data_IF_530505837208
#
_entry.id   IF_530505837208
#
_cell.length_a   1.000
_cell.length_b   1.000
_cell.length_c   1.000
_cell.angle_alpha   90.00
_cell.angle_beta   90.00
_cell.angle_gamma   90.00
#
_symmetry.space_group_name_H-M   'P 1'
#
loop_
_entity.id
_entity.type
_entity.pdbx_description
1 polymer ?
#
# COMPACT_ATOMS: atom_id res chain seq x y z
N UNK A 1 50.45 13.85 36.98
CA UNK A 1 51.71 15.44 37.59
C UNK A 1 51.30 15.59 35.95
N UNK A 2 51.42 17.25 35.69
CA UNK A 2 50.64 18.22 36.45
C UNK A 2 49.66 19.07 34.96
N UNK A 3 48.59 19.22 35.29
CA UNK A 3 48.13 20.40 35.76
C UNK A 3 48.66 22.02 34.87
N UNK A 4 47.55 22.80 34.47
CA UNK A 4 47.60 23.86 34.75
C UNK A 4 46.66 24.56 33.58
N UNK A 5 45.22 25.26 33.93
CA UNK A 5 44.84 26.41 34.40
C UNK A 5 45.43 28.03 33.43
N UNK A 6 44.69 28.43 33.51
CA UNK A 6 44.26 30.08 33.58
C UNK A 6 43.58 30.58 32.75
N UNK A 7 41.93 31.13 33.01
CA UNK A 7 41.48 32.17 33.82
C UNK A 7 41.32 33.21 32.06
N UNK A 8 40.07 33.47 32.05
CA UNK A 8 39.24 34.50 32.97
C UNK A 8 39.73 35.74 32.38
N UNK A 9 38.74 37.00 31.52
CA UNK A 9 38.52 38.24 31.74
C UNK A 9 37.28 38.39 31.02
N UNK A 10 36.31 39.60 31.68
CA UNK A 10 35.19 39.70 32.15
C UNK A 10 35.43 40.99 31.10
N UNK A 11 34.01 41.89 30.59
CA UNK A 11 33.80 42.91 30.18
C UNK A 11 32.51 43.48 30.02
N UNK A 12 31.97 44.61 30.35
CA UNK A 12 30.60 44.72 30.85
C UNK A 12 30.50 45.57 29.26
N UNK A 13 29.04 45.55 29.48
CA UNK A 13 28.00 46.72 29.22
C UNK A 13 28.06 48.07 28.43
N UNK A 14 26.73 48.56 27.98
CA UNK A 14 25.98 49.55 28.19
C UNK A 14 24.87 49.63 27.35
N UNK A 15 23.94 50.00 27.89
CA UNK A 15 22.55 49.95 27.78
C UNK A 15 22.23 51.53 26.84
N UNK A 16 21.41 52.29 25.81
CA UNK A 16 20.46 53.15 26.12
C UNK A 16 19.31 52.85 24.60
N UNK A 17 18.07 52.85 25.42
CA UNK A 17 17.37 53.80 25.92
C UNK A 17 16.53 54.36 24.19
N UNK A 18 14.86 54.15 24.58
CA UNK A 18 13.95 54.89 23.27
C UNK A 18 13.87 56.05 23.56
N UNK A 19 13.16 56.70 22.28
CA UNK A 19 11.31 56.81 22.86
C UNK A 19 10.44 56.58 21.52
N UNK A 20 9.26 56.53 22.18
CA UNK A 20 8.24 56.67 21.68
C UNK A 20 8.14 57.87 20.53
N UNK A 21 7.05 57.83 19.58
CA UNK A 21 5.90 58.78 18.78
C UNK A 21 5.00 58.30 18.20
N UNK A 22 4.29 58.36 19.01
CA UNK A 22 2.32 58.23 17.95
C UNK A 22 2.13 59.71 17.23
N UNK A 23 1.60 59.45 16.08
CA UNK A 23 0.54 60.10 15.13
C UNK A 23 -0.32 59.80 14.68
N UNK A 24 -1.40 60.63 14.78
CA UNK A 24 -2.96 59.66 14.45
C UNK A 24 -2.96 61.10 13.26
N UNK A 25 -3.33 60.59 12.39
CA UNK A 25 -4.16 61.50 11.58
C UNK A 25 -5.52 61.13 10.67
N UNK A 26 -6.48 61.40 11.29
CA UNK A 26 -7.71 60.99 10.19
C UNK A 26 -8.00 61.72 9.07
N UNK A 27 -8.64 61.11 7.64
CA UNK A 27 -9.04 62.20 6.81
C UNK A 27 -10.39 61.34 6.02
N UNK A 28 -10.92 61.49 6.33
CA UNK A 28 -12.48 61.61 5.45
C UNK A 28 -12.51 61.65 4.16
N UNK A 29 -13.05 60.66 2.98
CA UNK A 29 -12.59 61.66 1.60
C UNK A 29 -13.72 60.22 1.48
N UNK A 30 -15.17 61.36 0.65
CA UNK A 30 -16.41 60.78 -0.06
C UNK A 30 -15.81 60.43 -1.50
N UNK A 31 -15.87 59.26 -1.97
CA UNK A 31 -16.72 58.72 -3.31
C UNK A 31 -16.73 57.77 -3.90
N UNK A 32 -17.90 57.65 -4.56
CA UNK A 32 -18.52 56.79 -5.65
C UNK A 32 -18.10 55.48 -5.83
N UNK A 33 -19.32 54.31 -5.66
CA UNK A 33 -19.42 52.85 -5.76
C UNK A 33 -18.70 52.45 -7.27
N UNK A 34 -17.67 51.54 -7.37
CA UNK A 34 -17.90 51.15 -8.16
C UNK A 34 -18.14 48.99 -7.63
N UNK A 35 -19.49 48.18 -8.18
CA UNK A 35 -19.49 47.34 -8.14
C UNK A 35 -18.30 46.33 -8.67
N UNK A 36 -17.66 45.66 -7.86
CA UNK A 36 -16.58 44.94 -8.27
C UNK A 36 -17.46 43.42 -7.79
N UNK A 37 -17.82 42.53 -8.48
CA UNK A 37 -18.07 41.36 -8.05
C UNK A 37 -16.94 40.36 -8.33
N UNK A 38 -16.24 40.93 -7.55
CA UNK A 38 -14.90 39.51 -6.99
C UNK A 38 -15.90 38.90 -5.79
N UNK A 39 -17.03 37.24 -6.00
CA UNK A 39 -16.55 36.08 -5.37
C UNK A 39 -15.32 35.92 -4.82
N UNK A 40 -15.47 36.03 -3.77
CA UNK A 40 -14.12 36.08 -2.92
C UNK A 40 -14.83 34.70 -2.28
N UNK A 41 -14.06 34.21 -3.00
CA UNK A 41 -13.67 32.54 -2.78
C UNK A 41 -13.15 32.47 -1.03
N UNK A 42 -13.89 32.29 -0.31
CA UNK A 42 -14.14 31.95 0.91
C UNK A 42 -12.83 30.49 0.98
N UNK A 43 -11.32 30.51 0.67
CA UNK A 43 -10.49 29.62 1.31
C UNK A 43 -10.94 28.85 2.88
N UNK A 44 -11.66 27.21 2.25
CA UNK A 44 -11.93 27.03 3.21
C UNK A 44 -10.90 26.84 4.54
N UNK A 45 -10.97 27.50 5.17
CA UNK A 45 -10.28 27.33 6.32
C UNK A 45 -10.45 25.63 7.00
N UNK A 46 -9.60 24.91 5.98
CA UNK A 46 -9.64 23.52 6.45
C UNK A 46 -10.06 22.97 8.08
N UNK A 47 -10.93 22.30 8.33
CA UNK A 47 -10.89 21.96 9.64
C UNK A 47 -10.28 20.86 10.34
N UNK A 48 -9.44 21.40 11.31
CA UNK A 48 -8.19 20.81 12.03
C UNK A 48 -8.54 19.28 12.50
N UNK A 49 -8.23 18.03 11.73
CA UNK A 49 -8.27 16.86 11.99
C UNK A 49 -7.86 16.71 13.20
N UNK A 50 -8.60 15.00 13.39
CA UNK A 50 -8.75 15.11 14.86
C UNK A 50 -6.98 14.34 15.57
N UNK A 51 -6.26 14.20 14.41
CA UNK A 51 -4.78 13.77 14.44
C UNK A 51 -4.14 15.00 13.86
N UNK A 52 -2.27 14.63 14.41
CA UNK A 52 -1.61 15.58 13.92
C UNK A 52 -0.77 14.77 12.87
N UNK A 53 -0.54 13.31 12.92
CA UNK A 53 -0.05 12.51 11.93
C UNK A 53 -0.97 11.57 11.26
N UNK A 54 -0.75 11.48 10.30
CA UNK A 54 -0.94 9.47 10.36
C UNK A 54 0.04 8.55 9.29
N UNK A 55 0.50 7.62 10.00
CA UNK A 55 1.50 6.98 9.73
C UNK A 55 0.63 5.39 8.24
N UNK A 56 1.08 5.94 6.97
CA UNK A 56 0.86 4.99 5.79
C UNK A 56 1.81 4.23 5.64
N UNK A 57 1.20 2.78 5.55
CA UNK A 57 2.58 1.88 5.07
C UNK A 57 2.21 1.33 3.92
N UNK A 58 2.77 1.16 2.96
CA UNK A 58 2.78 0.36 2.06
C UNK A 58 4.43 -0.47 0.99
N UNK A 59 4.08 -1.27 0.16
CA UNK A 59 5.50 -1.88 -0.90
C UNK A 59 5.68 -1.16 -1.99
N UNK A 60 7.33 -1.39 -1.96
CA UNK A 60 7.53 -0.54 -2.83
C UNK A 60 7.33 -1.34 -4.41
N UNK A 61 6.41 -1.85 -4.71
CA UNK A 61 6.27 -2.54 -6.01
C UNK A 61 4.83 -1.68 -6.80
N UNK A 62 4.27 -1.99 -8.10
CA UNK A 62 3.62 -1.80 -9.16
C UNK A 62 1.73 -2.06 -8.46
N UNK A 63 1.63 -3.13 -7.63
CA UNK A 63 0.30 -3.50 -7.13
C UNK A 63 -0.01 -2.67 -5.74
N UNK A 64 1.04 -1.83 -5.55
CA UNK A 64 0.75 -0.69 -5.01
C UNK A 64 0.53 0.53 -5.07
N UNK A 65 0.18 0.78 -6.73
CA UNK A 65 0.21 2.24 -7.57
C UNK A 65 -0.43 2.97 -6.25
N UNK A 66 -1.34 2.96 -6.03
CA UNK A 66 -2.42 3.94 -5.55
C UNK A 66 -1.65 4.62 -4.28
N UNK A 67 -0.99 3.60 -3.09
CA UNK A 67 -0.15 4.64 -2.37
C UNK A 67 0.78 5.15 -2.50
N UNK A 68 2.19 4.75 -3.92
CA UNK A 68 2.90 4.98 -4.62
C UNK A 68 2.20 6.62 -5.04
N UNK A 69 1.09 7.01 -5.76
CA UNK A 69 0.97 7.60 -6.76
C UNK A 69 0.58 8.92 -5.94
N UNK A 70 -0.60 8.16 -4.74
CA UNK A 70 -1.12 9.13 -4.12
C UNK A 70 -0.06 9.89 -2.97
N UNK A 71 0.95 9.55 -2.93
CA UNK A 71 1.84 10.10 -1.65
C UNK A 71 2.80 11.04 -3.08
N UNK A 72 3.61 10.61 -4.00
CA UNK A 72 4.36 11.18 -4.75
C UNK A 72 3.40 12.66 -5.10
N UNK A 73 2.61 12.16 -5.79
CA UNK A 73 1.42 13.39 -6.32
C UNK A 73 1.03 14.15 -5.57
N UNK A 74 0.93 13.79 -4.26
CA UNK A 74 0.33 14.55 -2.74
C UNK A 74 -1.16 14.68 -2.79
N UNK A 75 -1.63 13.75 -3.32
CA UNK A 75 -2.87 13.72 -3.51
C UNK A 75 -3.87 13.34 -2.36
N UNK A 76 -3.08 12.24 -1.29
CA UNK A 76 -3.57 11.93 0.02
C UNK A 76 -3.18 13.17 0.90
N UNK A 77 -2.09 13.76 0.55
CA UNK A 77 -1.80 14.75 1.76
C UNK A 77 -2.67 15.68 1.48
N UNK A 78 -3.29 16.42 0.31
CA UNK A 78 -4.39 17.28 -0.18
C UNK A 78 -5.48 16.98 0.65
N UNK A 79 -5.71 16.13 0.77
CA UNK A 79 -7.30 15.71 1.86
C UNK A 79 -7.01 15.80 2.94
N UNK A 80 -5.66 15.52 3.62
CA UNK A 80 -5.24 15.85 5.09
C UNK A 80 -5.15 16.98 5.38
N UNK A 81 -5.05 17.92 4.55
CA UNK A 81 -4.94 19.33 5.28
C UNK A 81 -3.77 19.76 6.36
N UNK A 82 -3.89 19.70 7.29
CA UNK A 82 -2.89 20.10 8.31
C UNK A 82 -2.25 18.75 9.02
N UNK A 83 -2.83 17.56 8.78
CA UNK A 83 -2.79 16.07 9.31
C UNK A 83 -1.10 16.21 8.48
N UNK A 84 -0.11 16.13 9.06
CA UNK A 84 1.18 15.58 8.18
C UNK A 84 0.89 13.45 7.73
N UNK A 85 1.18 13.05 6.83
CA UNK A 85 1.14 12.22 6.06
C UNK A 85 2.96 11.72 6.43
N UNK A 86 2.92 10.61 6.88
CA UNK A 86 4.14 10.08 7.14
C UNK A 86 3.79 8.52 6.54
N UNK A 87 4.49 8.08 5.39
CA UNK A 87 4.67 6.95 4.81
C UNK A 87 5.81 5.93 4.88
N UNK A 88 6.07 4.44 4.99
CA UNK A 88 6.54 3.88 5.45
C UNK A 88 6.22 2.74 4.43
N UNK A 89 7.97 2.30 3.59
CA UNK A 89 7.81 1.59 2.62
C UNK A 89 8.11 0.08 4.09
N UNK A 90 7.83 -0.72 3.48
CA UNK A 90 7.69 -2.30 3.97
C UNK A 90 8.04 -3.44 3.13
N UNK A 91 8.49 -4.55 3.36
CA UNK A 91 9.21 -5.43 2.43
C UNK A 91 7.86 -6.31 2.10
N UNK A 92 6.68 -6.68 3.25
CA UNK A 92 6.18 -7.96 2.63
C UNK A 92 4.89 -7.50 3.90
N UNK A 93 4.03 -8.28 3.54
CA UNK A 93 2.20 -7.92 4.61
C UNK A 93 2.64 -8.34 6.06
N UNK A 94 3.39 -9.36 6.61
CA UNK A 94 3.56 -9.67 7.67
C UNK A 94 4.67 -9.04 8.29
N UNK A 95 4.92 -8.06 8.29
CA UNK A 95 5.80 -7.06 8.89
C UNK A 95 5.16 -5.62 8.93
N UNK A 96 3.87 -5.36 8.06
CA UNK A 96 3.36 -4.24 7.94
C UNK A 96 1.69 -4.57 9.20
N UNK A 97 1.97 -5.80 9.32
CA UNK A 97 1.01 -6.43 10.24
C UNK A 97 1.57 -6.16 11.69
N UNK A 98 2.68 -6.82 11.79
CA UNK A 98 3.71 -6.80 12.90
C UNK A 98 3.62 -4.92 13.31
N UNK A 99 3.59 -4.06 12.89
CA UNK A 99 3.75 -2.35 12.92
C UNK A 99 2.90 -2.05 12.93
N UNK A 100 1.76 -2.39 12.05
CA UNK A 100 0.31 -2.16 13.10
C UNK A 100 -0.30 -2.54 13.99
N UNK A 101 0.12 -3.71 14.67
CA UNK A 101 -0.28 -3.95 16.26
C UNK A 101 0.84 -3.60 16.74
N UNK A 102 2.02 -3.17 16.78
CA UNK A 102 2.85 -2.67 17.50
C UNK A 102 2.34 -1.12 17.60
N UNK A 103 1.40 -0.05 16.66
CA UNK A 103 0.91 0.65 17.20
C UNK A 103 2.03 1.88 16.06
N UNK A 104 3.20 1.51 15.68
CA UNK A 104 3.81 2.21 14.40
C UNK A 104 3.43 2.38 13.18
N UNK A 105 2.22 2.54 12.73
CA UNK A 105 1.75 2.36 11.71
C UNK A 105 0.10 2.16 12.20
N UNK A 106 -0.86 3.13 11.54
CA UNK A 106 -1.93 3.73 11.40
C UNK A 106 -2.96 2.84 10.61
N UNK A 107 -2.19 3.24 8.76
CA UNK A 107 -3.41 2.68 7.77
C UNK A 107 -2.21 1.66 6.83
N UNK A 108 -2.38 0.61 6.63
CA UNK A 108 -1.96 0.17 5.68
C UNK A 108 -2.36 -0.69 4.00
N UNK A 109 -1.50 0.07 2.84
CA UNK A 109 -1.90 -1.22 1.73
C UNK A 109 -0.97 -2.09 1.90
N UNK A 110 -1.86 -3.61 1.84
CA UNK A 110 -1.86 -5.28 2.08
C UNK A 110 -2.38 -6.15 1.59
N UNK A 111 -2.06 -7.27 1.34
CA UNK A 111 -2.35 -8.43 0.76
C UNK A 111 -3.43 -8.69 1.91
N UNK A 112 -4.42 -9.01 0.68
CA UNK A 112 -5.47 -9.50 1.76
C UNK A 112 -5.17 -10.90 2.89
N UNK A 113 -4.21 -12.16 2.20
CA UNK A 113 -3.42 -12.97 3.08
C UNK A 113 -3.12 -12.68 4.41
N UNK A 114 -1.85 -11.77 4.18
CA UNK A 114 -1.35 -10.87 5.62
C UNK A 114 -2.59 -10.33 6.38
N UNK A 115 -3.35 -9.49 6.10
CA UNK A 115 -4.99 -8.87 6.53
C UNK A 115 -5.67 -9.99 7.28
N UNK A 116 -6.18 -10.94 6.39
CA UNK A 116 -6.57 -12.32 7.34
C UNK A 116 -5.91 -12.65 8.17
N UNK A 117 -4.69 -13.07 8.05
CA UNK A 117 -3.61 -13.46 8.96
C UNK A 117 -3.80 -12.34 10.56
N UNK A 118 -3.67 -11.17 10.23
CA UNK A 118 -3.52 -10.48 11.24
C UNK A 118 -4.65 -10.47 12.02
N UNK A 119 -5.84 -10.02 11.39
CA UNK A 119 -7.37 -10.10 11.79
C UNK A 119 -7.90 -11.95 12.35
N UNK A 120 -7.62 -12.94 12.25
CA UNK A 120 -7.99 -14.17 12.75
C UNK A 120 -6.40 -13.85 14.13
N UNK A 121 -5.47 -13.82 14.00
CA UNK A 121 -4.68 -14.25 15.61
C UNK A 121 -4.73 -12.73 16.57
N UNK A 122 -5.68 -12.06 16.52
CA UNK A 122 -6.37 -10.66 17.24
C UNK A 122 -7.34 -10.86 17.92
N UNK A 123 -8.21 -11.73 17.32
CA UNK A 123 -9.48 -12.15 17.27
C UNK A 123 -10.44 -11.05 16.92
N UNK A 124 -10.23 -10.98 15.70
CA UNK A 124 -10.53 -9.73 14.91
C UNK A 124 -10.86 -8.19 15.54
N UNK A 125 -9.55 -7.81 16.71
CA UNK A 125 -9.09 -6.54 17.69
C UNK A 125 -8.68 -5.80 16.65
N UNK A 126 -7.51 -6.17 16.04
CA UNK A 126 -6.50 -5.40 15.73
C UNK A 126 -6.59 -4.33 14.56
N UNK A 127 -7.70 -5.14 13.45
CA UNK A 127 -7.54 -4.06 12.07
C UNK A 127 -9.08 -4.04 11.67
N UNK A 128 -9.41 -3.48 10.38
CA UNK A 128 -10.47 -3.54 9.73
C UNK A 128 -9.98 -3.65 8.53
N UNK A 129 -10.46 -4.01 7.17
CA UNK A 129 -10.26 -3.55 6.07
C UNK A 129 -11.21 -2.43 5.29
N UNK A 130 -10.84 -1.24 5.14
CA UNK A 130 -11.83 -0.30 4.64
C UNK A 130 -12.14 0.22 2.85
N UNK A 131 -11.14 -0.25 2.58
CA UNK A 131 -10.98 0.04 0.86
C UNK A 131 -10.25 -1.15 0.20
N UNK A 132 -10.66 -1.32 -0.97
CA UNK A 132 -10.24 -1.52 -2.14
C UNK A 132 -8.42 -1.10 -2.04
N UNK A 133 -7.69 -1.50 -3.28
CA UNK A 133 -6.49 -0.65 -3.58
C UNK A 133 -6.15 -1.08 -5.43
N UNK A 134 -5.91 -2.21 -5.39
CA UNK A 134 -5.92 -3.12 -6.92
C UNK A 134 -5.97 -4.52 -7.13
N UNK A 135 -6.25 -4.89 -7.93
CA UNK A 135 -6.53 -6.20 -8.68
C UNK A 135 -5.43 -6.78 -9.90
N UNK A 136 -5.57 -8.17 -9.82
CA UNK A 136 -4.43 -8.64 -10.58
C UNK A 136 -2.61 -8.27 -10.19
N UNK A 137 -1.82 -8.63 -11.59
CA UNK A 137 -0.52 -8.19 -11.33
C UNK A 137 -0.03 -8.73 -10.61
N UNK A 138 -0.22 -10.69 -10.65
CA UNK A 138 0.24 -11.58 -9.91
C UNK A 138 0.45 -12.62 -11.14
N UNK A 139 2.01 -13.21 -11.31
CA UNK A 139 2.35 -13.91 -12.20
C UNK A 139 3.42 -15.17 -11.74
N UNK A 140 3.07 -16.30 -12.28
CA UNK A 140 3.89 -17.54 -12.33
C UNK A 140 5.34 -17.05 -13.34
N UNK A 141 6.29 -16.72 -13.49
CA UNK A 141 7.44 -16.55 -14.54
C UNK A 141 8.68 -17.98 -14.07
N UNK A 142 8.79 -18.23 -15.02
CA UNK A 142 9.48 -19.49 -15.21
C UNK A 142 10.84 -19.57 -16.27
N UNK A 143 11.87 -19.85 -15.98
CA UNK A 143 13.05 -20.06 -16.62
C UNK A 143 12.52 -21.45 -17.30
N UNK A 144 12.01 -20.89 -19.30
CA UNK A 144 11.68 -21.70 -20.27
C UNK A 144 12.56 -22.94 -20.63
N UNK A 145 13.92 -23.12 -19.82
CA UNK A 145 14.69 -24.28 -20.66
C UNK A 145 14.58 -25.71 -19.47
N UNK A 146 14.16 -24.88 -18.38
CA UNK A 146 13.92 -26.12 -17.15
C UNK A 146 11.92 -26.01 -17.18
N UNK A 147 11.26 -25.48 -17.47
CA UNK A 147 9.91 -25.17 -17.22
C UNK A 147 9.35 -25.02 -18.38
N UNK A 148 8.64 -25.65 -19.20
CA UNK A 148 7.52 -25.61 -20.31
C UNK A 148 6.39 -25.69 -20.00
N UNK A 149 6.15 -26.73 -19.17
CA UNK A 149 4.64 -26.53 -18.89
C UNK A 149 4.18 -26.45 -17.35
N UNK A 150 2.86 -26.71 -17.05
CA UNK A 150 2.73 -26.14 -15.62
C UNK A 150 3.39 -27.50 -14.47
N UNK A 151 2.89 -28.94 -15.26
CA UNK A 151 3.53 -30.03 -14.71
C UNK A 151 5.00 -30.10 -14.44
N UNK A 152 5.75 -29.62 -15.28
CA UNK A 152 7.25 -29.38 -15.09
C UNK A 152 7.60 -28.50 -13.65
N UNK A 153 7.06 -27.84 -12.97
CA UNK A 153 7.13 -27.40 -11.76
C UNK A 153 7.39 -27.84 -11.15
N UNK A 154 7.16 -29.82 -10.84
CA UNK A 154 7.12 -30.51 -10.09
C UNK A 154 8.68 -30.82 -9.82
N UNK A 155 9.10 -31.05 -8.82
CA UNK A 155 10.65 -31.03 -8.46
C UNK A 155 11.44 -29.46 -8.45
N UNK A 156 10.87 -28.39 -9.05
CA UNK A 156 11.69 -27.10 -9.10
C UNK A 156 11.51 -26.26 -7.68
N UNK A 157 12.48 -25.23 -7.75
CA UNK A 157 12.51 -24.41 -7.16
C UNK A 157 12.20 -23.02 -7.19
N UNK A 158 10.69 -22.65 -6.55
CA UNK A 158 10.28 -21.73 -6.52
C UNK A 158 10.01 -20.80 -5.92
N UNK A 159 10.15 -19.33 -6.29
CA UNK A 159 10.22 -18.35 -5.31
C UNK A 159 8.86 -17.81 -5.13
N UNK A 160 8.46 -17.52 -3.64
CA UNK A 160 7.32 -16.50 -3.25
C UNK A 160 7.87 -15.20 -2.52
N UNK A 161 7.29 -14.36 -2.22
CA UNK A 161 7.45 -13.69 -0.73
C UNK A 161 7.79 -14.22 0.35
N UNK A 162 7.69 -13.35 1.44
CA UNK A 162 7.50 -13.87 2.71
C UNK A 162 6.32 -15.02 3.03
N UNK A 163 6.40 -15.90 4.20
CA UNK A 163 5.83 -17.00 4.39
C UNK A 163 3.95 -16.41 4.77
N UNK A 164 2.88 -16.79 4.22
CA UNK A 164 2.00 -16.45 4.29
C UNK A 164 1.87 -15.29 3.80
N UNK A 165 2.20 -14.91 3.09
CA UNK A 165 2.02 -13.54 1.81
C UNK A 165 1.10 -14.22 0.79
N UNK A 166 0.23 -13.23 0.25
CA UNK A 166 -0.84 -13.70 -0.70
C UNK A 166 -0.22 -14.44 -1.57
N UNK A 167 0.99 -14.11 -2.09
CA UNK A 167 1.63 -14.81 -3.52
C UNK A 167 2.13 -16.12 -3.17
N UNK A 168 2.51 -16.23 -1.74
CA UNK A 168 2.74 -17.52 -0.85
C UNK A 168 2.00 -18.61 -0.73
N UNK A 169 0.53 -17.49 -0.11
CA UNK A 169 -0.53 -18.07 -0.42
C UNK A 169 -0.71 -18.83 -1.37
N UNK A 170 -1.58 -18.16 -2.51
CA UNK A 170 -1.65 -18.25 -3.83
C UNK A 170 -0.94 -19.90 -4.52
N UNK A 171 0.18 -19.53 -4.47
CA UNK A 171 1.23 -20.64 -5.01
C UNK A 171 1.11 -22.19 -4.30
N UNK A 172 0.85 -22.17 -3.09
CA UNK A 172 0.92 -23.42 -1.86
C UNK A 172 -0.65 -23.74 -2.48
N UNK A 173 -1.70 -22.74 -2.45
CA UNK A 173 -2.91 -23.34 -3.21
C UNK A 173 -2.69 -24.00 -4.69
N UNK A 174 -2.21 -22.97 -5.66
CA UNK A 174 -2.10 -24.04 -7.12
C UNK A 174 -1.20 -25.31 -7.09
N UNK A 175 -0.24 -25.55 -6.03
CA UNK A 175 0.44 -26.89 -6.02
C UNK A 175 -0.27 -27.98 -5.57
N UNK A 176 -1.27 -27.62 -4.53
CA UNK A 176 -2.09 -28.55 -3.61
C UNK A 176 -3.31 -28.58 -4.72
N UNK A 177 -3.98 -27.94 -5.62
CA UNK A 177 -4.53 -28.13 -7.30
C UNK A 177 -4.24 -29.25 -7.81
N UNK A 178 -2.59 -28.58 -7.92
CA UNK A 178 -1.86 -30.08 -8.78
C UNK A 178 -1.53 -31.76 -8.02
N UNK A 179 -2.63 -31.90 -6.88
CA UNK A 179 -2.41 -32.98 -6.10
C UNK A 179 -0.85 -33.71 -5.64
N UNK A 180 0.13 -32.34 -5.59
CA UNK A 180 1.04 -32.36 -5.18
C UNK A 180 1.45 -31.80 -3.69
N UNK A 181 2.23 -32.21 -3.04
CA UNK A 181 2.37 -32.15 -1.68
C UNK A 181 3.51 -30.61 -1.16
N UNK A 182 3.10 -29.61 -0.44
CA UNK A 182 4.39 -28.89 0.11
C UNK A 182 3.74 -28.87 1.42
N UNK A 183 4.87 -28.90 3.06
CA UNK A 183 4.93 -28.44 3.75
C UNK A 183 5.17 -27.21 3.73
N UNK A 184 4.06 -26.12 4.35
CA UNK A 184 4.02 -24.97 4.22
C UNK A 184 4.82 -24.05 5.23
N UNK A 185 5.47 -24.61 6.18
CA UNK A 185 6.23 -23.77 7.25
C UNK A 185 7.73 -24.11 6.53
N UNK A 186 8.41 -25.44 6.20
CA UNK A 186 9.57 -25.37 5.67
C UNK A 186 9.49 -25.28 4.30
N UNK A 187 8.80 -25.00 3.30
CA UNK A 187 8.80 -25.09 1.80
C UNK A 187 9.12 -25.97 1.28
N UNK A 188 9.19 -26.87 1.96
CA UNK A 188 9.27 -28.50 1.34
C UNK A 188 8.87 -29.53 0.86
N UNK A 189 8.83 -30.20 -0.54
CA UNK A 189 7.82 -31.12 -1.00
C UNK A 189 8.01 -31.61 -2.10
N UNK A 190 6.86 -31.76 -3.13
CA UNK A 190 7.16 -32.05 -4.43
C UNK A 190 7.48 -30.73 -5.25
N UNK A 191 7.25 -29.56 -4.65
CA UNK A 191 8.09 -28.43 -4.98
C UNK A 191 8.79 -27.71 -3.96
N UNK A 192 10.01 -27.17 -4.10
CA UNK A 192 10.56 -26.42 -2.84
C UNK A 192 10.31 -24.57 -3.43
N UNK A 193 9.54 -24.59 -2.16
CA UNK A 193 8.96 -22.99 -2.31
C UNK A 193 10.24 -21.91 -1.34
N UNK A 194 10.77 -21.50 -2.31
CA UNK A 194 11.75 -20.36 -1.69
C UNK A 194 10.76 -19.08 -1.29
N UNK A 195 11.27 -18.76 0.08
CA UNK A 195 10.86 -17.57 0.49
C UNK A 195 11.83 -16.32 0.04
N UNK A 196 11.57 -15.55 -0.90
CA UNK A 196 12.68 -14.14 -1.21
C UNK A 196 11.95 -13.19 -1.09
N UNK A 197 13.04 -12.22 -0.74
CA UNK A 197 12.80 -10.65 -0.95
C UNK A 197 12.17 -10.34 -2.41
N UNK A 198 11.27 -10.13 -2.75
CA UNK A 198 11.52 -9.09 -4.15
C UNK A 198 12.40 -8.36 -5.00
N UNK A 199 13.14 -7.59 -3.80
CA UNK A 199 14.72 -6.84 -4.19
C UNK A 199 15.68 -7.78 -4.47
N UNK A 200 15.79 -9.36 -4.12
CA UNK A 200 17.33 -9.96 -4.44
C UNK A 200 16.26 -11.88 -5.25
N UNK A 201 15.26 -11.78 -5.55
CA UNK A 201 14.72 -12.42 -6.46
C UNK A 201 15.31 -12.72 -7.88
N UNK A 202 15.46 -11.43 -8.43
CA UNK A 202 16.06 -11.17 -9.84
C UNK A 202 17.24 -11.87 -9.65
N UNK A 203 18.11 -11.80 -8.71
CA UNK A 203 19.46 -11.86 -8.39
C UNK A 203 19.79 -13.99 -8.22
N UNK A 204 18.83 -14.45 -7.56
CA UNK A 204 18.18 -15.77 -6.98
C UNK A 204 17.97 -16.63 -8.48
N UNK A 205 17.40 -15.64 -9.46
CA UNK A 205 17.19 -16.09 -11.24
C UNK A 205 18.13 -16.28 -11.86
N UNK A 206 18.86 -14.91 -11.63
CA UNK A 206 20.13 -15.12 -12.18
C UNK A 206 20.94 -16.37 -12.51
N UNK A 207 21.26 -16.15 -11.11
CA UNK A 207 22.28 -17.59 -10.37
C UNK A 207 21.85 -19.26 -10.41
N UNK A 208 20.42 -19.21 -11.00
CA UNK A 208 20.02 -20.37 -10.97
C UNK A 208 19.53 -21.36 -9.88
N UNK A 209 19.63 -19.94 -8.33
CA UNK A 209 19.23 -20.59 -6.90
C UNK A 209 17.82 -20.87 -7.04
N UNK A 210 16.93 -20.45 -8.12
CA UNK A 210 15.66 -20.51 -8.19
C UNK A 210 15.08 -20.83 -9.87
N UNK A 211 14.21 -21.57 -9.95
CA UNK A 211 13.83 -21.96 -11.29
C UNK A 211 12.75 -21.54 -11.92
N UNK A 212 11.99 -20.39 -11.02
CA UNK A 212 11.06 -19.67 -10.97
C UNK A 212 10.40 -18.83 -10.11
N UNK A 213 9.43 -18.25 -10.37
CA UNK A 213 8.79 -17.19 -8.89
C UNK A 213 7.61 -16.71 -9.23
N UNK A 214 6.45 -16.78 -7.88
CA UNK A 214 5.33 -16.67 -8.40
C UNK A 214 4.92 -15.69 -7.66
N UNK A 215 5.03 -14.24 -8.03
CA UNK A 215 5.54 -12.53 -7.71
C UNK A 215 4.41 -11.55 -8.43
N UNK A 216 4.34 -10.92 -7.24
CA UNK A 216 3.60 -9.28 -8.16
C UNK A 216 4.48 -8.51 -8.84
N UNK A 217 3.69 -7.43 -9.56
CA UNK A 217 4.80 -6.36 -10.72
C UNK A 217 5.18 -5.59 -9.52
N UNK A 218 6.63 -4.79 -9.60
CA UNK A 218 7.37 -4.93 -11.42
C UNK A 218 8.10 -6.59 -11.30
N UNK A 219 8.34 -7.18 -10.16
CA UNK A 219 9.16 -8.20 -10.08
C UNK A 219 9.12 -9.31 -11.26
N UNK A 220 7.47 -9.78 -11.50
CA UNK A 220 7.57 -10.86 -12.59
C UNK A 220 7.94 -9.86 -13.94
N UNK A 221 7.70 -8.73 -14.45
CA UNK A 221 8.36 -7.91 -15.74
C UNK A 221 9.74 -7.94 -15.56
N UNK A 222 10.47 -8.02 -14.44
CA UNK A 222 11.97 -7.51 -14.15
C UNK A 222 12.90 -9.25 -14.67
N UNK A 223 12.10 -10.28 -14.35
CA UNK A 223 12.13 -11.32 -14.67
C UNK A 223 12.32 -12.01 -16.15
N UNK A 224 10.88 -11.49 -16.72
CA UNK A 224 10.21 -11.69 -18.22
C UNK A 224 11.86 -10.97 -18.70
N UNK A 225 12.61 -9.34 -18.77
CA UNK A 225 13.48 -8.69 -18.94
C UNK A 225 15.18 -9.57 -18.66
N UNK A 226 14.45 -10.42 -18.16
CA UNK A 226 16.29 -11.44 -17.66
C UNK A 226 16.25 -12.74 -18.51
N UNK A 227 15.12 -13.14 -19.09
CA UNK A 227 15.20 -14.28 -20.26
C UNK A 227 13.87 -15.18 -19.50
N UNK A 228 12.84 -14.56 -18.30
CA UNK A 228 11.94 -15.78 -18.05
C UNK A 228 10.97 -15.98 -18.83
N UNK A 229 9.88 -16.59 -18.72
CA UNK A 229 9.08 -16.93 -19.57
C UNK A 229 7.71 -16.51 -18.50
N UNK A 230 6.33 -16.17 -18.70
CA UNK A 230 5.46 -16.38 -18.19
C UNK A 230 4.47 -17.60 -18.56
N UNK A 231 4.31 -18.10 -17.00
CA UNK A 231 3.68 -19.52 -17.61
C UNK A 231 2.03 -19.51 -17.20
N UNK A 232 1.91 -19.04 -16.16
CA UNK A 232 0.44 -18.74 -15.52
C UNK A 232 0.51 -16.87 -14.97
N UNK A 233 -0.54 -16.60 -15.43
CA UNK A 233 -0.97 -15.04 -14.81
C UNK A 233 -2.06 -15.59 -14.08
N UNK A 234 -1.90 -14.82 -12.37
CA UNK A 234 -3.02 -15.65 -11.61
C UNK A 234 -4.08 -15.09 -11.66
N UNK A 235 -4.64 -13.96 -12.29
CA UNK A 235 -5.91 -13.52 -13.42
C UNK A 235 -7.05 -14.71 -13.66
N UNK A 236 -6.37 -15.78 -14.31
CA UNK A 236 -6.68 -16.53 -15.14
C UNK A 236 -7.05 -17.56 -14.53
N UNK A 237 -7.18 -17.79 -13.19
CA UNK A 237 -7.67 -18.70 -11.97
C UNK A 237 -8.69 -18.21 -11.39
N UNK A 238 -8.92 -17.07 -12.01
CA UNK A 238 -9.87 -16.34 -10.96
C UNK A 238 -11.09 -15.94 -11.81
N UNK A 239 -12.70 -16.51 -11.19
CA UNK A 239 -14.07 -15.81 -12.39
C UNK A 239 -13.66 -14.15 -12.72
N UNK A 240 -13.35 -13.65 -14.13
CA UNK A 240 -14.00 -12.70 -14.68
C UNK A 240 -12.65 -11.82 -14.36
N UNK A 241 -11.13 -12.54 -14.03
CA UNK A 241 -10.17 -11.98 -13.77
C UNK A 241 -9.83 -11.20 -12.71
N UNK A 242 -10.81 -11.60 -11.65
CA UNK A 242 -11.14 -10.26 -10.68
C UNK A 242 -11.11 -10.76 -9.11
N UNK A 243 -10.00 -10.42 -8.80
CA UNK A 243 -9.40 -11.20 -7.40
C UNK A 243 -8.49 -9.91 -6.38
N UNK A 244 -8.88 -9.00 -5.11
CA UNK A 244 -8.02 -8.26 -4.53
C UNK A 244 -6.93 -8.95 -4.56
N UNK A 245 -5.51 -8.15 -5.15
CA UNK A 245 -4.34 -7.91 -4.72
C UNK A 245 -3.74 -7.07 -3.40
N UNK A 246 -4.72 -5.78 -3.45
CA UNK A 246 -3.80 -4.81 -2.75
C UNK A 246 -5.03 -4.65 -1.40
N UNK A 247 -5.70 -4.41 -0.54
CA UNK A 247 -6.47 -3.56 0.55
C UNK A 247 -5.64 -2.29 0.90
N UNK A 248 -6.51 -1.65 1.47
CA UNK A 248 -6.73 -0.34 2.82
C UNK A 248 -7.17 -1.04 3.75
N UNK A 249 -6.36 -1.12 4.98
CA UNK A 249 -6.29 -1.62 6.07
C UNK A 249 -5.98 -0.39 7.37
N UNK A 250 -6.68 -0.71 8.25
CA UNK A 250 -6.66 0.70 9.09
C UNK A 250 -6.59 0.14 10.83
N UNK A 251 -5.98 0.38 11.31
CA UNK A 251 -5.56 0.25 13.00
C UNK A 251 -7.28 -0.08 13.55
N UNK A 252 -7.99 -0.86 14.27
CA UNK A 252 -9.29 -0.22 14.67
C UNK A 252 -9.33 0.84 15.69
N UNK A 253 -8.09 0.80 17.03
CA UNK A 253 -7.61 1.95 17.71
C UNK A 253 -7.74 3.53 16.97
N UNK A 254 -7.21 3.60 16.13
CA UNK A 254 -6.75 4.77 14.79
C UNK A 254 -8.44 4.95 14.14
N UNK A 255 -8.99 3.69 13.68
CA UNK A 255 -10.00 4.16 12.97
C UNK A 255 -11.36 4.54 14.40
N UNK A 256 -11.52 4.44 15.81
CA UNK A 256 -12.59 4.67 16.20
C UNK A 256 -11.91 6.19 16.88
N UNK A 257 -10.88 6.44 17.12
CA UNK A 257 -9.78 7.52 17.40
C UNK A 257 -9.88 8.57 16.60
N UNK A 258 -9.69 8.66 15.51
CA UNK A 258 -9.48 9.53 14.37
C UNK A 258 -9.97 9.18 12.79
N UNK A 259 -11.53 9.05 12.98
CA UNK A 259 -12.63 8.41 11.97
C UNK A 259 -12.46 9.52 10.48
N UNK A 260 -12.53 10.61 11.19
CA UNK A 260 -12.38 12.21 10.49
C UNK A 260 -11.06 11.81 9.57
N UNK A 261 -9.25 11.82 9.86
CA UNK A 261 -8.36 11.32 9.36
C UNK A 261 -8.45 10.06 8.52
N UNK A 262 -8.96 9.07 8.79
CA UNK A 262 -9.45 8.09 8.01
C UNK A 262 -10.50 8.59 6.93
N UNK A 263 -11.40 9.20 6.78
CA UNK A 263 -12.14 9.50 5.95
C UNK A 263 -11.30 10.19 4.43
N UNK A 264 -10.86 11.49 5.58
CA UNK A 264 -9.60 12.09 4.62
C UNK A 264 -8.66 11.39 3.94
N UNK A 265 -7.84 10.02 3.91
CA UNK A 265 -6.93 9.23 3.67
C UNK A 265 -7.92 8.50 2.56
N UNK A 266 -9.15 8.05 2.93
CA UNK A 266 -10.14 7.19 2.04
C UNK A 266 -10.45 8.10 0.73
N UNK A 267 -10.98 9.76 0.76
CA UNK A 267 -11.07 10.35 -0.31
C UNK A 267 -9.70 10.64 -0.82
N UNK A 268 -8.74 10.74 -0.38
CA UNK A 268 -7.06 10.64 -0.84
C UNK A 268 -6.95 9.93 -1.93
N UNK A 269 -7.33 8.34 -1.32
CA UNK A 269 -7.16 6.99 -2.10
C UNK A 269 -8.10 6.72 -3.14
N UNK A 270 -9.15 7.17 -3.40
CA UNK A 270 -10.18 7.36 -4.15
C UNK A 270 -10.03 8.05 -5.15
N UNK A 271 -9.71 9.33 -5.34
CA UNK A 271 -8.88 10.55 -5.69
C UNK A 271 -7.97 9.77 -6.63
N UNK A 272 -7.12 9.29 -5.94
CA UNK A 272 -5.61 8.68 -6.58
C UNK A 272 -5.87 7.47 -7.10
N UNK A 273 -6.65 7.09 -7.31
CA UNK A 273 -7.58 5.79 -8.11
C UNK A 273 -7.84 6.33 -9.31
N UNK A 274 -9.18 7.70 -9.21
CA UNK A 274 -9.51 7.61 -10.84
C UNK A 274 -8.87 8.88 -11.15
N UNK A 275 -7.49 9.62 -10.59
CA UNK A 275 -6.62 10.29 -11.42
C UNK A 275 -5.41 8.94 -11.66
N UNK A 276 -5.18 8.15 -11.67
CA UNK A 276 -4.27 7.09 -12.40
C UNK A 276 -4.88 6.76 -13.37
N UNK A 277 -6.69 6.18 -12.80
CA UNK A 277 -7.26 5.64 -14.49
C UNK A 277 -7.32 6.65 -15.42
N UNK A 278 -7.80 7.92 -15.19
CA UNK A 278 -7.91 9.26 -16.22
C UNK A 278 -5.97 9.62 -16.74
N UNK A 279 -5.35 8.84 -16.20
CA UNK A 279 -3.57 9.82 -16.33
C UNK A 279 -2.88 7.96 -16.70
N UNK A 280 -3.12 7.53 -17.55
CA UNK A 280 -2.39 6.21 -17.45
C UNK A 280 -0.63 6.55 -17.67
N UNK A 281 -0.17 7.18 -18.18
CA UNK A 281 0.83 7.05 -18.69
C UNK A 281 2.02 8.07 -17.61
N UNK A 282 0.89 9.08 -17.38
CA UNK A 282 1.56 9.91 -15.90
C UNK A 282 1.57 9.10 -14.54
N UNK A 283 0.65 8.13 -14.60
CA UNK A 283 0.44 6.99 -13.58
C UNK A 283 1.63 6.54 -13.41
N UNK A 284 2.28 5.69 -14.08
CA UNK A 284 3.23 5.07 -14.68
C UNK A 284 4.56 6.00 -14.48
N UNK A 285 4.62 6.75 -14.54
CA UNK A 285 6.14 8.19 -14.56
C UNK A 285 6.56 8.07 -12.94
N UNK A 286 4.64 8.60 -12.50
CA UNK A 286 5.00 8.68 -10.90
C UNK A 286 4.95 7.62 -10.20
N UNK A 287 4.55 6.10 -10.17
CA UNK A 287 4.73 5.55 -9.64
C UNK A 287 6.41 4.86 -9.71
N UNK A 288 6.99 5.13 -10.69
CA UNK A 288 8.39 4.54 -11.15
C UNK A 288 9.71 5.62 -10.44
N UNK A 289 8.99 7.23 -10.48
CA UNK A 289 9.21 7.84 -9.79
C UNK A 289 9.21 7.49 -8.36
N UNK A 290 8.20 7.65 -7.53
CA UNK A 290 8.40 7.03 -6.06
C UNK A 290 9.20 5.54 -6.01
N UNK A 291 8.90 4.55 -6.30
CA UNK A 291 10.14 3.36 -6.85
C UNK A 291 11.41 3.84 -6.85
N UNK A 292 11.82 4.76 -7.59
CA UNK A 292 13.28 4.80 -7.32
C UNK A 292 13.08 6.22 -5.90
N UNK A 293 12.78 6.67 -5.11
CA UNK A 293 13.19 7.07 -3.95
C UNK A 293 13.37 6.00 -3.27
N UNK A 294 12.33 5.51 -2.82
CA UNK A 294 11.97 3.97 -2.28
C UNK A 294 13.47 2.87 -2.23
N UNK A 295 13.96 3.19 -3.60
CA UNK A 295 14.52 1.58 -3.96
C UNK A 295 16.12 2.40 -4.49
N UNK A 296 16.15 3.13 -4.65
CA UNK A 296 16.99 4.31 -4.99
C UNK A 296 17.36 3.77 -6.46
N UNK A 297 16.84 3.36 -7.45
CA UNK A 297 16.89 2.68 -8.81
C UNK A 297 15.28 2.75 -9.48
N UNK A 298 15.16 3.92 -11.17
CA UNK A 298 14.01 3.71 -10.94
C UNK A 298 14.23 2.46 -11.94
N UNK A 299 12.53 1.88 -12.57
CA UNK A 299 12.73 0.77 -13.55
C UNK A 299 13.20 0.95 -14.65
N UNK A 300 13.13 0.29 -15.73
CA UNK A 300 13.42 0.42 -16.84
C UNK A 300 12.00 0.86 -17.59
N UNK A 301 11.73 1.63 -18.33
CA UNK A 301 10.55 1.70 -19.07
C UNK A 301 9.73 0.37 -19.60
N UNK A 302 10.06 -0.19 -20.12
CA UNK A 302 9.96 -1.76 -20.95
C UNK A 302 9.09 -2.49 -19.95
N UNK A 303 10.14 -2.48 -18.97
CA UNK A 303 9.58 -3.24 -17.12
C UNK A 303 8.26 -2.89 -17.15
N UNK A 304 8.04 -1.25 -16.78
CA UNK A 304 6.68 -0.62 -16.32
C UNK A 304 5.41 -1.32 -17.56
N UNK A 305 5.88 -0.98 -18.65
CA UNK A 305 4.59 -0.90 -19.77
C UNK A 305 4.73 -2.49 -20.06
N UNK A 306 5.15 -3.37 -19.51
CA UNK A 306 4.88 -4.76 -19.40
C UNK A 306 4.35 -5.08 -18.36
N UNK A 307 4.44 -4.58 -16.82
CA UNK A 307 3.80 -4.41 -15.72
C UNK A 307 2.52 -4.36 -15.97
N UNK A 308 2.29 -2.60 -16.02
CA UNK A 308 1.32 -2.23 -15.98
C UNK A 308 -0.09 -2.27 -16.37
N UNK A 309 -0.54 -2.58 -17.40
CA UNK A 309 -1.54 -3.58 -17.94
C UNK A 309 -2.12 -4.64 -17.31
N UNK A 310 -1.30 -5.52 -16.74
CA UNK A 310 -2.14 -6.73 -15.60
C UNK A 310 -2.45 -6.18 -14.49
N UNK A 311 -2.45 -4.93 -14.04
CA UNK A 311 -2.74 -3.98 -12.69
C UNK A 311 -4.00 -3.09 -13.02
N UNK A 312 -5.00 -3.57 -12.31
CA UNK A 312 -6.17 -2.67 -12.36
C UNK A 312 -6.54 -1.93 -10.63
N UNK A 313 -6.36 -0.41 -10.45
CA UNK A 313 -6.07 -0.23 -9.12
C UNK A 313 -8.00 0.43 -9.41
N UNK A 314 -8.31 -0.21 -7.88
CA UNK A 314 -10.00 -0.19 -7.63
C UNK A 314 -10.22 0.39 -6.37
N UNK A 315 -11.42 0.78 -5.88
CA UNK A 315 -12.07 1.22 -4.22
C UNK A 315 -12.54 -0.25 -3.93
N UNK A 316 -13.44 -0.68 -5.05
CA UNK A 316 -13.62 -2.04 -4.81
C UNK A 316 -12.92 -3.11 -4.10
N UNK A 317 -13.22 -3.51 -2.58
CA UNK A 317 -12.28 -4.69 -1.96
C UNK A 317 -12.34 -6.24 -2.72
N UNK A 318 -13.47 -6.35 -3.65
CA UNK A 318 -13.73 -7.69 -4.06
C UNK A 318 -13.50 -8.42 -2.80
N UNK A 319 -14.70 -8.50 -1.87
CA UNK A 319 -14.71 -8.75 -0.94
C UNK A 319 -15.00 -10.31 -0.46
N UNK A 320 -15.84 -10.38 -2.07
CA UNK A 320 -16.33 -12.16 -2.33
C UNK A 320 -14.64 -12.58 -2.40
N UNK A 321 -13.74 -12.41 -2.59
CA UNK A 321 -12.29 -13.22 -2.99
C UNK A 321 -11.94 -13.20 -2.15
N UNK A 322 -12.13 -12.72 -1.28
CA UNK A 322 -11.22 -13.14 0.60
C UNK A 322 -11.65 -14.21 1.07
N UNK A 323 -12.82 -14.46 1.31
CA UNK A 323 -13.71 -16.10 1.26
C UNK A 323 -12.75 -17.01 0.79
N UNK A 324 -12.39 -16.79 -0.31
CA UNK A 324 -11.74 -18.15 -0.85
C UNK A 324 -10.09 -17.94 -0.79
N UNK A 325 -9.47 -16.68 -0.90
CA UNK A 325 -7.94 -16.44 -0.23
C UNK A 325 -7.57 -17.05 0.99
N UNK A 326 -8.98 -17.22 1.99
CA UNK A 326 -8.63 -17.60 3.30
C UNK A 326 -8.66 -18.69 3.52
N UNK A 327 -9.84 -19.55 2.71
CA UNK A 327 -9.76 -20.95 2.27
C UNK A 327 -8.60 -21.67 1.82
N UNK A 328 -7.64 -20.70 0.83
CA UNK A 328 -6.35 -21.08 0.44
C UNK A 328 -5.79 -21.22 1.68
N UNK A 329 -5.35 -20.10 2.46
CA UNK A 329 -4.49 -20.70 3.45
C UNK A 329 -5.02 -21.62 4.83
N UNK A 330 -6.04 -21.49 4.81
CA UNK A 330 -6.73 -22.78 5.67
C UNK A 330 -6.05 -23.67 5.10
N UNK A 331 -6.33 -24.55 3.94
CA UNK A 331 -5.91 -25.50 2.81
C UNK A 331 -4.51 -25.86 3.36
N UNK A 332 -3.67 -25.20 2.70
CA UNK A 332 -2.23 -24.59 3.26
C UNK A 332 -1.49 -25.01 4.65
N UNK A 333 -2.50 -25.30 5.73
CA UNK A 333 -2.16 -25.21 7.15
C UNK A 333 -1.93 -23.81 7.91
N UNK A 334 -1.82 -22.79 7.13
CA UNK A 334 -1.29 -21.33 7.72
C UNK A 334 -1.73 -20.83 9.02
N UNK A 335 -3.36 -21.15 8.88
CA UNK A 335 -4.24 -20.58 9.45
C UNK A 335 -5.79 -22.10 10.01
N UNK A 336 -6.01 -21.47 11.14
CA UNK A 336 -7.51 -22.09 11.49
C UNK A 336 -7.94 -22.09 10.70
N UNK A 337 -9.78 -22.24 10.57
CA UNK A 337 -10.69 -22.26 9.64
C UNK A 337 -11.49 -20.37 10.09
N UNK A 338 -11.25 -19.69 9.73
CA UNK A 338 -11.43 -18.19 10.58
C UNK A 338 -12.33 -18.03 10.37
N UNK A 339 -12.98 -16.76 11.67
CA UNK A 339 -14.38 -16.23 11.58
C UNK A 339 -14.16 -14.98 11.23
N UNK A 340 -14.40 -14.58 10.05
CA UNK A 340 -14.15 -13.60 9.14
C UNK A 340 -15.21 -12.17 9.16
N UNK A 341 -16.19 -12.17 10.35
CA UNK A 341 -17.18 -11.59 10.45
C UNK A 341 -16.77 -10.42 10.80
N UNK A 342 -17.08 -9.03 10.42
CA UNK A 342 -16.65 -8.17 10.81
C UNK A 342 -15.39 -7.47 10.59
N UNK A 343 -14.76 -8.07 9.72
CA UNK A 343 -13.30 -7.78 9.17
C UNK A 343 -13.14 -6.52 8.01
N UNK A 344 -14.61 -6.38 7.71
CA UNK A 344 -14.70 -5.10 6.69
C UNK A 344 -15.65 -4.17 7.74
N UNK A 345 -14.98 -2.67 7.18
CA UNK A 345 -15.89 -1.44 7.67
C UNK A 345 -15.79 -0.28 6.68
N UNK A 346 -16.82 -0.81 6.08
CA UNK A 346 -16.87 0.34 4.68
C UNK A 346 -17.68 1.37 4.49
N UNK A 347 -18.17 1.68 5.88
CA UNK A 347 -18.86 2.38 5.67
C UNK A 347 -18.85 4.02 5.61
N UNK A 348 -17.24 4.44 5.79
CA UNK A 348 -16.97 5.63 5.32
C UNK A 348 -16.58 5.93 4.32
N UNK A 349 -15.60 4.82 3.53
CA UNK A 349 -15.66 4.36 1.67
C UNK A 349 -16.76 4.47 1.10
N UNK A 350 -18.17 4.30 1.67
CA UNK A 350 -18.95 4.22 1.04
C UNK A 350 -19.58 5.73 0.92
N UNK A 351 -19.89 6.35 2.05
CA UNK A 351 -19.65 7.60 2.53
C UNK A 351 -19.31 8.79 1.40
N UNK A 352 -17.87 8.39 1.14
CA UNK A 352 -16.85 8.89 0.38
C UNK A 352 -17.36 8.52 -1.79
N UNK A 353 -17.23 7.29 -1.80
CA UNK A 353 -17.94 7.52 -3.13
C UNK A 353 -19.02 7.66 -3.68
N UNK A 354 -20.20 7.92 -2.56
CA UNK A 354 -21.24 8.97 -2.72
C UNK A 354 -21.44 9.83 -3.26
N UNK A 355 -20.40 10.91 -2.28
CA UNK A 355 -19.99 11.89 -2.60
C UNK A 355 -19.35 12.84 -3.73
N UNK A 356 -18.32 11.32 -4.31
CA UNK A 356 -17.76 11.45 -5.61
C UNK A 356 -19.27 11.15 -6.61
N UNK A 357 -20.31 10.87 -6.25
CA UNK A 357 -21.42 10.68 -7.14
C UNK A 357 -21.22 8.75 -7.64
N UNK A 358 -20.17 7.91 -6.81
CA UNK A 358 -20.08 6.81 -7.76
C UNK A 358 -20.70 5.68 -6.44
N UNK A 359 -21.05 4.78 -7.25
CA UNK A 359 -21.41 3.30 -6.80
C UNK A 359 -21.02 3.16 -5.15
N UNK A 360 -21.79 2.01 -4.60
CA UNK A 360 -21.22 1.71 -3.08
C UNK A 360 -20.97 0.54 -3.52
N UNK A 361 -19.96 0.13 -2.60
CA UNK A 361 -19.11 -1.31 -2.73
C UNK A 361 -19.39 -2.18 -1.76
N UNK A 362 -19.40 -3.54 -1.95
CA UNK A 362 -20.30 -4.39 -0.83
C UNK A 362 -19.04 -5.18 0.31
N UNK A 363 -19.27 -5.74 0.73
CA UNK A 363 -18.30 -6.05 2.64
C UNK A 363 -18.69 -7.79 2.14
N UNK A 364 -19.31 -7.99 1.02
CA UNK A 364 -19.99 -9.64 0.62
C UNK A 364 -20.52 -10.94 1.81
N UNK A 365 -21.16 -9.27 2.56
CA UNK A 365 -21.64 -10.02 4.19
C UNK A 365 -20.71 -10.35 5.08
N UNK A 366 -19.20 -9.47 4.99
CA UNK A 366 -17.88 -9.63 6.08
C UNK A 366 -17.95 -8.62 6.77
N UNK A 367 -19.10 -7.48 7.02
CA UNK A 367 -18.62 -6.11 7.47
C UNK A 367 -19.27 -6.53 9.00
N UNK A 368 -18.81 -5.43 9.62
CA UNK A 368 -19.55 -5.71 10.96
C UNK A 368 -20.69 -5.87 11.15
N UNK A 369 -21.91 -6.41 12.15
CA UNK A 369 -22.88 -6.29 11.79
C UNK A 369 -23.60 -4.84 12.60
#
# INVERSE_FOLDING_TARGET
MPASRTRLRRGLAAAAALPLLALAATACGYGSQAKDDRTSGVAAVGRKLSADTVRIGYFPNLTHATALVGVQEGLIQKELGGTRLSPQAFNAGPSAIEALNGGSLDIGFIGPSPAVNGYVKSEGRNLRIISGSASGGVKLVVNPDRIKTPDDVRGKRIATPQKGNTQDVAFLNWVSGKGWKVDAESGKGDVSVVRTDGKITPDAYKSGSIDGAWVPEPTASKLVSEGAKVLLEEAALWPGEKFVITNVVVSQTFLKEHPDVVEAVLRGTVRTNAWINANPDKAKDSANAALKAETGKALPPEVVDRAWPGIRVTDDPLAATLRTQSGWAVKAGLIDDPDLDGIYDLTLLNKVLKAEGRPEVSDAGLGAP
#
